data_IF_012051731826
#
_entry.id   IF_012051731826
#
_cell.length_a   1.000
_cell.length_b   1.000
_cell.length_c   1.000
_cell.angle_alpha   90.00
_cell.angle_beta   90.00
_cell.angle_gamma   90.00
#
_symmetry.space_group_name_H-M   'P 1'
#
loop_
_entity.id
_entity.type
_entity.pdbx_description
1 polymer ?
#
# COMPACT_ATOMS: atom_id res chain seq x y z
N UNK A 1 -21.08 -7.47 -15.46
CA UNK A 1 -19.96 -8.70 -15.13
C UNK A 1 -19.78 -8.42 -13.94
N UNK A 2 -20.24 -9.94 -13.07
CA UNK A 2 -19.52 -10.02 -11.71
C UNK A 2 -17.92 -10.13 -11.39
N UNK A 3 -17.94 -8.89 -11.16
CA UNK A 3 -15.99 -9.02 -11.01
C UNK A 3 -15.95 -10.24 -10.05
N UNK A 4 -14.37 -10.77 -10.29
CA UNK A 4 -13.95 -11.96 -9.78
C UNK A 4 -13.27 -11.80 -8.30
N UNK A 5 -13.30 -12.48 -7.12
CA UNK A 5 -13.18 -12.19 -5.98
C UNK A 5 -11.56 -12.19 -5.76
N UNK A 6 -11.04 -13.20 -6.83
CA UNK A 6 -9.90 -13.64 -7.33
C UNK A 6 -9.11 -13.33 -8.76
N UNK A 7 -9.07 -12.08 -9.02
CA UNK A 7 -8.99 -11.51 -10.56
C UNK A 7 -7.29 -12.49 -10.56
N UNK A 8 -7.27 -12.67 -12.34
CA UNK A 8 -6.12 -13.10 -12.64
C UNK A 8 -5.48 -11.85 -13.15
N UNK A 9 -4.36 -12.25 -13.09
CA UNK A 9 -3.30 -10.15 -14.11
C UNK A 9 -4.20 -9.89 -15.42
N UNK A 10 -4.38 -10.81 -16.27
CA UNK A 10 -5.07 -10.47 -17.40
C UNK A 10 -6.30 -9.52 -17.31
N UNK A 11 -7.29 -10.03 -16.46
CA UNK A 11 -8.54 -9.13 -15.81
C UNK A 11 -8.01 -7.51 -15.03
N UNK A 12 -6.99 -7.98 -14.25
CA UNK A 12 -6.13 -6.84 -13.41
C UNK A 12 -5.81 -5.67 -15.26
N UNK A 13 -4.99 -6.00 -15.78
CA UNK A 13 -5.04 -5.18 -16.57
C UNK A 13 -6.13 -4.64 -17.18
N UNK A 14 -6.86 -5.66 -18.08
CA UNK A 14 -8.08 -4.86 -18.39
C UNK A 14 -8.55 -4.19 -18.01
N UNK A 15 -9.16 -4.17 -16.91
CA UNK A 15 -9.64 -3.21 -15.61
C UNK A 15 -8.89 -2.00 -15.71
N UNK A 16 -7.32 -2.15 -15.29
CA UNK A 16 -6.30 -0.85 -15.39
C UNK A 16 -6.35 -0.15 -16.82
N UNK A 17 -6.76 -0.82 -17.98
CA UNK A 17 -6.33 -0.28 -19.31
C UNK A 17 -8.09 0.56 -19.28
N UNK A 18 -8.70 -0.16 -18.75
CA UNK A 18 -10.18 0.24 -18.75
C UNK A 18 -10.50 1.84 -17.71
N UNK A 19 -9.23 1.98 -16.83
CA UNK A 19 -9.47 2.93 -15.91
C UNK A 19 -8.79 3.97 -16.11
N UNK A 20 -9.26 4.70 -17.36
CA UNK A 20 -9.25 5.97 -18.05
C UNK A 20 -8.88 6.99 -17.31
N UNK A 21 -9.03 7.58 -15.88
CA UNK A 21 -9.61 8.58 -15.24
C UNK A 21 -8.70 9.17 -14.30
N UNK A 22 -7.09 8.13 -14.07
CA UNK A 22 -6.55 8.92 -12.94
C UNK A 22 -5.00 8.07 -13.10
N UNK A 23 -4.94 7.93 -14.52
CA UNK A 23 -3.32 7.69 -15.26
C UNK A 23 -2.03 7.99 -14.79
N UNK A 24 -2.47 9.51 -13.95
CA UNK A 24 -1.20 10.47 -13.48
C UNK A 24 -1.02 10.50 -12.19
N UNK A 25 -1.80 10.04 -11.18
CA UNK A 25 -2.19 10.53 -10.06
C UNK A 25 -1.91 9.15 -8.49
N UNK A 26 -1.69 7.80 -8.67
CA UNK A 26 -1.59 6.98 -7.56
C UNK A 26 -0.05 6.75 -7.71
N UNK A 27 0.28 6.62 -6.20
CA UNK A 27 1.68 6.11 -6.23
C UNK A 27 1.62 4.39 -6.25
N UNK A 28 2.47 3.61 -6.77
CA UNK A 28 2.85 1.98 -7.17
C UNK A 28 1.95 1.79 -8.58
N UNK A 29 0.97 2.63 -9.11
CA UNK A 29 0.17 2.16 -9.69
C UNK A 29 0.49 2.75 -11.70
N UNK A 30 2.04 2.28 -11.67
CA UNK A 30 2.68 2.79 -12.66
C UNK A 30 2.22 2.22 -14.46
N UNK A 31 1.52 0.82 -13.83
CA UNK A 31 1.32 -0.06 -15.12
C UNK A 31 0.29 -0.59 -14.88
N UNK A 32 -0.56 -0.72 -16.13
CA UNK A 32 -1.93 -1.14 -16.47
C UNK A 32 -2.34 -2.68 -15.01
N UNK A 33 -1.27 -3.39 -14.78
CA UNK A 33 -1.53 -4.46 -13.69
C UNK A 33 -1.78 -4.02 -12.51
N UNK A 34 -0.88 -2.91 -11.99
CA UNK A 34 -0.76 -2.02 -10.73
C UNK A 34 -2.11 -1.58 -10.72
N UNK A 35 -2.79 -0.82 -11.61
CA UNK A 35 -3.93 0.41 -11.72
C UNK A 35 -4.88 -0.69 -11.59
N UNK A 36 -4.93 -1.87 -12.15
CA UNK A 36 -6.53 -2.78 -12.10
C UNK A 36 -6.25 -3.45 -10.72
N UNK A 37 -5.06 -2.92 -9.86
CA UNK A 37 -5.15 -3.74 -8.82
C UNK A 37 -5.66 -2.44 -7.33
N UNK A 38 -5.13 -1.69 -8.03
CA UNK A 38 -5.71 -0.19 -7.64
C UNK A 38 -7.23 0.03 -7.42
N UNK A 39 -7.66 0.14 -8.44
CA UNK A 39 -9.16 -0.30 -8.43
C UNK A 39 -10.18 -1.57 -8.44
N UNK A 40 -9.71 -2.45 -8.72
CA UNK A 40 -10.20 -3.83 -7.82
C UNK A 40 -10.40 -3.56 -6.33
N UNK A 41 -9.19 -3.00 -5.97
CA UNK A 41 -8.97 -2.93 -4.13
C UNK A 41 -10.01 -1.76 -3.50
N UNK A 42 -9.98 -0.89 -4.34
CA UNK A 42 -11.08 0.43 -3.48
C UNK A 42 -12.59 -0.35 -3.91
N UNK A 43 -12.59 -1.32 -4.51
CA UNK A 43 -13.89 -1.63 -4.26
C UNK A 43 -14.12 -2.89 -3.61
N UNK A 44 -13.17 -3.36 -3.26
CA UNK A 44 -13.32 -4.47 -1.93
C UNK A 44 -12.85 -4.20 -0.87
N UNK A 45 -12.06 -2.98 -0.69
CA UNK A 45 -11.49 -2.59 0.59
C UNK A 45 -12.49 -1.77 0.88
N UNK A 46 -13.30 -2.05 2.63
CA UNK A 46 -14.54 -1.68 2.71
C UNK A 46 -14.43 -0.30 3.02
N UNK A 47 -15.55 1.03 2.90
CA UNK A 47 -15.19 2.45 3.54
C UNK A 47 -15.14 2.59 5.07
N UNK A 48 -14.59 1.49 5.71
CA UNK A 48 -13.83 1.32 7.02
C UNK A 48 -12.73 1.47 7.22
N UNK A 49 -12.42 2.60 7.72
CA UNK A 49 -10.83 2.98 8.20
C UNK A 49 -10.59 1.51 8.43
N UNK A 50 -10.72 1.21 9.59
CA UNK A 50 -10.00 -0.11 10.36
C UNK A 50 -9.36 -1.11 9.38
N UNK A 51 -10.45 -1.32 8.63
CA UNK A 51 -10.54 -2.75 7.55
C UNK A 51 -9.56 -2.46 6.58
N UNK A 52 -9.93 -1.24 6.01
CA UNK A 52 -8.51 -0.55 5.22
C UNK A 52 -7.04 -0.77 5.83
N UNK A 53 -6.94 0.20 7.02
CA UNK A 53 -5.70 0.24 7.39
C UNK A 53 -5.19 -1.38 7.66
N UNK A 54 -5.87 -2.48 8.03
CA UNK A 54 -5.51 -4.08 8.10
C UNK A 54 -5.18 -4.54 6.98
N UNK A 55 -6.18 -4.73 6.30
CA UNK A 55 -5.55 -5.25 4.54
C UNK A 55 -4.28 -4.48 4.46
N UNK A 56 -4.30 -3.38 3.95
CA UNK A 56 -2.40 -2.69 3.93
C UNK A 56 -1.45 -3.41 4.82
N UNK A 57 -1.80 -3.35 6.66
CA UNK A 57 -0.67 -3.84 6.81
C UNK A 57 -0.36 -5.43 7.09
N UNK A 58 -1.41 -6.29 6.56
CA UNK A 58 -1.69 -7.48 6.16
C UNK A 58 -0.31 -7.89 5.31
N UNK A 59 -0.65 -6.77 3.95
CA UNK A 59 0.20 -6.75 2.64
C UNK A 59 1.62 -6.44 2.69
N UNK A 60 1.46 -5.20 4.09
CA UNK A 60 3.01 -5.02 4.44
C UNK A 60 3.81 -6.22 4.43
N UNK A 61 2.67 -6.79 6.02
CA UNK A 61 3.99 -8.15 6.39
C UNK A 61 4.21 -9.36 5.47
N UNK A 62 3.78 -9.01 4.35
CA UNK A 62 4.12 -10.23 3.12
C UNK A 62 6.04 -10.18 3.10
N UNK A 63 6.00 -8.62 2.83
CA UNK A 63 7.68 -8.12 2.24
C UNK A 63 8.62 -7.60 3.38
N UNK A 64 7.97 -7.00 4.51
CA UNK A 64 8.57 -6.50 4.98
C UNK A 64 10.18 -7.53 5.67
N UNK A 65 10.18 -8.46 5.66
CA UNK A 65 11.12 -9.23 6.35
C UNK A 65 12.54 -9.11 5.24
N UNK A 66 12.00 -8.84 3.60
CA UNK A 66 12.88 -8.57 2.72
C UNK A 66 13.90 -7.15 2.59
N UNK A 67 12.99 -6.49 3.42
CA UNK A 67 13.74 -4.89 3.49
C UNK A 67 15.41 -5.11 4.67
N UNK A 68 15.86 -4.68 3.67
CA UNK A 68 17.69 -4.67 4.47
C UNK A 68 18.01 -4.00 5.81
N UNK A 69 18.32 -5.07 6.83
CA UNK A 69 18.38 -4.13 8.15
C UNK A 69 19.86 -3.43 8.63
N UNK A 70 20.52 -3.44 7.47
CA UNK A 70 21.84 -2.40 7.65
C UNK A 70 22.09 -2.32 6.32
N UNK A 71 22.59 -0.65 5.88
CA UNK A 71 23.46 -1.00 4.56
C UNK A 71 23.44 0.25 3.86
N UNK A 72 23.96 0.95 2.83
CA UNK A 72 23.82 2.18 1.68
C UNK A 72 22.45 1.78 1.06
N UNK A 73 21.83 0.64 0.63
CA UNK A 73 21.01 0.49 0.09
C UNK A 73 19.75 0.72 0.61
N UNK A 74 19.35 0.72 2.01
CA UNK A 74 18.55 0.80 2.67
C UNK A 74 18.35 2.53 2.67
N UNK A 75 17.06 3.07 2.23
CA UNK A 75 16.72 4.43 2.19
C UNK A 75 16.32 4.94 3.52
N UNK A 76 15.45 4.19 4.55
CA UNK A 76 15.62 4.27 5.97
C UNK A 76 15.96 3.29 6.79
N UNK A 77 16.48 3.78 7.59
CA UNK A 77 16.97 2.54 9.00
C UNK A 77 15.52 1.45 8.96
N UNK A 78 16.01 0.23 9.22
CA UNK A 78 14.69 -1.12 9.30
C UNK A 78 14.17 -0.76 10.14
N UNK A 79 14.67 -0.46 11.62
CA UNK A 79 14.10 -0.04 12.58
C UNK A 79 12.85 0.94 12.53
N UNK A 80 12.83 1.93 11.43
CA UNK A 80 11.86 2.88 10.95
C UNK A 80 10.59 2.10 10.90
N UNK A 81 11.06 1.40 9.45
CA UNK A 81 9.94 0.27 9.16
C UNK A 81 9.37 -0.38 10.06
N UNK A 82 10.16 -1.08 11.07
CA UNK A 82 9.24 -1.85 12.18
C UNK A 82 8.70 -1.08 13.41
N UNK A 83 9.19 -0.16 13.54
CA UNK A 83 8.41 1.04 14.02
C UNK A 83 7.04 1.85 13.52
N UNK A 84 6.89 1.92 12.49
CA UNK A 84 5.91 2.58 11.98
C UNK A 84 4.67 1.27 11.56
N UNK A 85 5.34 -0.11 11.30
CA UNK A 85 4.47 -1.25 11.36
C UNK A 85 3.59 -1.45 12.68
N UNK A 86 4.52 -1.43 13.94
CA UNK A 86 4.09 -1.24 15.17
C UNK A 86 3.29 -0.65 15.41
N UNK A 87 3.13 0.78 15.11
CA UNK A 87 2.45 1.51 15.80
C UNK A 87 1.19 1.22 15.00
N UNK A 88 1.20 0.96 13.69
CA UNK A 88 0.08 1.18 12.89
C UNK A 88 -0.56 -0.26 13.33
N UNK A 89 0.31 -0.91 13.73
CA UNK A 89 -0.75 -2.52 14.05
C UNK A 89 -1.24 -1.81 15.88
N UNK A 90 -0.50 -1.07 16.44
CA UNK A 90 -0.97 -0.99 17.79
C UNK A 90 -2.61 0.23 17.75
N UNK A 91 -2.60 0.66 16.30
CA UNK A 91 -4.03 1.60 15.97
C UNK A 91 -4.62 0.43 15.41
N UNK A 92 -4.50 -0.48 15.00
CA UNK A 92 -5.65 -1.22 14.23
C UNK A 92 -6.03 -2.11 15.62
N UNK A 93 -5.15 -2.16 16.57
CA UNK A 93 -5.83 -3.38 18.09
C UNK A 93 -6.75 -1.94 18.61
N UNK A 94 -6.36 -1.18 19.01
CA UNK A 94 -6.82 -0.13 20.17
C UNK A 94 -6.96 1.55 18.53
N UNK A 95 -8.14 1.84 17.92
CA UNK A 95 -8.49 3.09 16.99
C UNK A 95 -9.14 4.20 18.18
N UNK A 96 -7.56 4.61 18.50
CA UNK A 96 -8.19 6.16 19.59
C UNK A 96 -7.05 7.51 18.55
N UNK A 97 -7.77 8.99 19.31
CA UNK A 97 -6.96 9.89 18.66
C UNK A 97 -5.26 9.83 19.14
N UNK A 98 -4.82 9.41 19.84
CA UNK A 98 -3.70 9.28 20.54
C UNK A 98 -2.92 7.68 19.48
N UNK A 99 -3.19 7.51 19.65
CA UNK A 99 -2.68 5.51 18.57
C UNK A 99 -2.58 6.39 17.37
N UNK A 100 -3.66 7.23 16.92
CA UNK A 100 -3.51 7.78 15.45
C UNK A 100 -2.37 9.05 15.34
N UNK A 101 -2.00 9.84 16.28
CA UNK A 101 -1.38 10.88 16.27
C UNK A 101 -0.08 10.78 16.49
N UNK A 102 0.29 9.09 17.33
CA UNK A 102 1.44 8.07 17.00
C UNK A 102 2.38 8.09 15.86
N UNK A 103 1.05 7.30 15.31
CA UNK A 103 1.68 6.97 13.63
C UNK A 103 1.90 8.06 13.05
N UNK A 104 0.92 9.28 12.88
CA UNK A 104 1.13 10.33 12.07
C UNK A 104 2.44 11.27 12.47
N UNK A 105 2.84 11.42 13.71
CA UNK A 105 3.90 12.00 14.02
C UNK A 105 5.10 11.24 13.88
N UNK A 106 5.32 10.04 13.91
CA UNK A 106 6.44 9.61 13.17
C UNK A 106 6.53 9.15 12.14
N UNK A 107 5.25 9.45 11.25
CA UNK A 107 5.82 9.32 9.76
C UNK A 107 6.84 10.65 9.13
N UNK A 108 8.22 10.43 8.76
CA UNK A 108 8.94 10.80 7.95
C UNK A 108 8.09 11.53 6.64
N UNK A 109 6.96 12.65 6.72
CA UNK A 109 6.62 13.13 5.16
C UNK A 109 7.40 13.83 4.29
N UNK A 110 9.16 14.29 4.53
CA UNK A 110 9.52 14.41 3.66
C UNK A 110 10.31 13.84 2.77
N UNK A 111 9.72 11.84 2.85
CA UNK A 111 10.06 11.07 2.18
C UNK A 111 9.32 10.75 0.83
N UNK A 112 7.70 10.74 1.62
CA UNK A 112 7.13 10.56 1.30
C UNK A 112 6.49 11.73 -0.21
N UNK A 113 7.22 12.51 0.33
CA UNK A 113 7.46 13.89 -1.16
C UNK A 113 8.01 13.59 -2.13
N UNK A 114 9.52 12.81 -1.27
CA UNK A 114 10.55 12.20 -2.63
C UNK A 114 10.22 11.07 -3.47
N UNK A 115 9.05 10.55 -3.37
CA UNK A 115 8.50 8.93 -3.44
C UNK A 115 8.55 8.49 -5.17
N UNK A 116 9.28 9.35 -5.64
CA UNK A 116 9.22 9.25 -7.37
C UNK A 116 10.28 9.33 -8.00
N UNK A 117 11.27 9.10 -7.44
CA UNK A 117 13.06 9.20 -7.62
C UNK A 117 13.93 8.12 -7.61
N UNK A 118 14.19 7.56 -8.92
CA UNK A 118 15.49 7.52 -8.65
C UNK A 118 15.86 5.55 -8.36
N UNK A 119 14.88 5.10 -7.50
CA UNK A 119 15.23 3.61 -7.35
C UNK A 119 13.62 2.78 -7.25
N UNK A 120 13.28 2.70 -8.24
CA UNK A 120 11.98 2.11 -8.58
C UNK A 120 12.11 0.77 -8.97
N UNK A 121 13.41 0.44 -9.47
CA UNK A 121 13.92 -0.98 -9.59
C UNK A 121 14.26 -1.72 -8.59
N UNK A 122 14.08 -1.65 -7.34
CA UNK A 122 14.19 -2.16 -6.23
C UNK A 122 13.36 -2.40 -5.27
N UNK A 123 13.16 -3.50 -4.79
CA UNK A 123 11.78 -4.36 -3.75
C UNK A 123 12.00 -3.36 -2.61
N UNK A 124 13.14 -2.85 -1.82
CA UNK A 124 13.31 -1.82 -0.96
C UNK A 124 12.40 -0.76 -0.70
N UNK A 125 12.53 -0.72 -1.94
CA UNK A 125 11.67 1.49 -2.44
C UNK A 125 10.54 1.16 -2.27
N UNK A 126 9.54 0.04 -2.80
CA UNK A 126 8.70 -0.31 -2.91
C UNK A 126 8.18 -0.99 -1.12
N UNK A 127 8.84 -1.76 -0.64
CA UNK A 127 8.42 -2.02 0.86
C UNK A 127 8.24 -0.84 1.31
N UNK A 128 9.30 0.41 1.38
CA UNK A 128 8.98 1.33 2.03
C UNK A 128 8.04 2.50 2.06
N UNK A 129 7.96 2.15 0.90
CA UNK A 129 6.66 3.45 0.03
C UNK A 129 5.21 2.17 0.37
N UNK A 130 4.64 0.90 0.63
CA UNK A 130 3.77 0.48 1.36
C UNK A 130 3.80 0.76 2.59
N UNK A 131 4.65 0.87 3.65
CA UNK A 131 5.25 0.81 4.69
C UNK A 131 4.44 2.44 5.00
N UNK A 132 4.75 3.48 4.17
CA UNK A 132 4.36 4.76 4.29
C UNK A 132 3.02 5.36 3.93
N UNK A 133 2.41 4.40 2.98
CA UNK A 133 0.85 4.45 2.55
C UNK A 133 -0.04 3.78 3.44
N UNK A 134 0.28 2.74 4.09
CA UNK A 134 -0.73 1.75 5.04
C UNK A 134 -0.33 2.96 6.22
N UNK A 135 0.67 3.55 6.88
CA UNK A 135 1.11 4.59 7.91
C UNK A 135 -0.41 5.71 7.66
N UNK A 136 -0.28 6.56 6.02
CA UNK A 136 -1.31 7.30 6.08
C UNK A 136 -2.92 7.34 5.96
N UNK A 137 -3.13 6.08 5.34
CA UNK A 137 -4.34 5.07 5.63
C UNK A 137 -5.25 5.59 7.07
N UNK A 138 -4.14 5.60 7.98
CA UNK A 138 -4.40 5.48 9.74
C UNK A 138 -5.47 7.40 9.26
N UNK A 139 -4.77 8.14 8.91
CA UNK A 139 -5.73 9.59 8.83
C UNK A 139 -6.14 9.55 8.18
N UNK A 140 -5.72 9.40 6.83
CA UNK A 140 -6.41 9.75 5.47
C UNK A 140 -7.90 10.00 5.69
N UNK A 141 -8.13 11.19 5.02
CA UNK A 141 -9.37 12.04 4.98
C UNK A 141 -9.81 13.08 6.47
N UNK A 142 -8.75 13.35 6.92
CA UNK A 142 -8.71 13.96 8.09
C UNK A 142 -8.60 15.42 7.33
N UNK A 143 -7.63 15.40 6.42
CA UNK A 143 -7.66 16.98 5.74
C UNK A 143 -7.82 16.96 3.89
N UNK A 144 -8.48 18.06 3.73
CA UNK A 144 -8.78 18.43 2.50
C UNK A 144 -7.90 19.30 1.67
N UNK A 145 -6.60 18.98 2.21
CA UNK A 145 -5.53 19.92 1.40
C UNK A 145 -4.91 19.31 0.37
N UNK A 146 -5.10 18.00 0.42
CA UNK A 146 -4.43 16.87 -0.98
C UNK A 146 -5.11 17.60 -2.02
N UNK A 147 -4.28 17.77 -3.31
CA UNK A 147 -5.07 18.67 -4.87
C UNK A 147 -5.78 17.19 -4.96
N UNK A 148 -5.80 16.03 -4.35
CA UNK A 148 -6.31 15.01 -4.56
C UNK A 148 -6.82 14.41 -3.45
N UNK A 149 -8.12 14.60 -2.79
CA UNK A 149 -8.25 13.58 -1.46
C UNK A 149 -8.40 12.59 -1.50
N UNK A 150 -7.25 12.13 -0.72
CA UNK A 150 -6.98 10.61 -0.59
C UNK A 150 -8.24 10.65 0.96
N UNK A 151 -9.08 9.20 0.68
CA UNK A 151 -9.60 7.98 1.71
C UNK A 151 -8.03 7.55 1.85
N UNK A 152 -8.94 6.60 2.79
CA UNK A 152 -8.05 5.70 3.86
C UNK A 152 -8.33 4.36 2.86
N UNK A 153 -9.26 4.02 2.09
CA UNK A 153 -9.12 3.24 1.15
C UNK A 153 -8.17 3.59 -0.07
N UNK A 154 -8.48 4.26 -0.51
CA UNK A 154 -7.09 4.69 -1.84
C UNK A 154 -5.67 4.74 -1.30
N UNK A 155 -5.43 5.47 -0.17
CA UNK A 155 -4.18 4.79 0.83
C UNK A 155 -3.80 3.21 0.80
N UNK A 156 -5.05 2.90 1.21
CA UNK A 156 -4.70 1.03 1.55
C UNK A 156 -3.94 0.38 0.38
N UNK A 157 -5.30 1.06 -1.04
CA UNK A 157 -4.75 0.14 -2.33
C UNK A 157 -3.58 0.99 -2.70
N UNK A 158 -3.34 1.75 -2.51
CA UNK A 158 -1.67 2.34 -3.09
C UNK A 158 -0.55 1.60 -2.09
N UNK A 159 -0.55 1.04 -1.01
CA UNK A 159 0.43 0.42 0.17
C UNK A 159 0.34 -1.65 -0.46
N UNK A 160 -0.88 -1.81 -1.00
CA UNK A 160 -1.05 -3.39 -1.39
C UNK A 160 -0.31 -3.61 -2.70
N UNK A 161 -0.69 -1.90 -3.88
CA UNK A 161 0.17 -1.89 -5.13
C UNK A 161 1.33 -1.98 -5.28
N UNK A 162 2.31 -0.92 -3.88
CA UNK A 162 3.63 -0.99 -3.31
C UNK A 162 4.28 -2.12 -2.92
N UNK A 163 2.96 -3.26 -2.40
CA UNK A 163 3.47 -4.66 -1.88
C UNK A 163 3.66 -5.59 -3.40
N UNK A 164 2.89 -5.80 -4.25
CA UNK A 164 2.65 -5.70 -5.41
C UNK A 164 4.02 -5.76 -6.42
N UNK A 165 4.79 -4.43 -6.03
CA UNK A 165 5.86 -4.25 -7.49
C UNK A 165 6.88 -4.93 -6.05
N UNK A 166 6.56 -5.05 -4.95
CA UNK A 166 7.89 -5.82 -3.89
C UNK A 166 7.96 -7.25 -4.06
N UNK A 167 7.54 -7.35 -4.78
CA UNK A 167 6.76 -9.02 -4.73
C UNK A 167 7.63 -9.46 -6.10
N UNK A 168 7.03 -8.58 -7.08
CA UNK A 168 7.94 -8.62 -8.36
C UNK A 168 8.75 -8.43 -8.73
N UNK A 169 10.06 -7.45 -8.50
CA UNK A 169 11.00 -7.56 -8.11
C UNK A 169 11.45 -8.22 -7.62
N UNK A 170 11.14 -8.69 -6.18
CA UNK A 170 11.73 -9.88 -5.87
C UNK A 170 11.55 -11.50 -5.88
N UNK A 171 11.38 -11.23 -7.98
CA UNK A 171 10.86 -12.53 -8.97
C UNK A 171 9.72 -13.51 -8.34
N UNK A 172 8.70 -13.24 -7.27
CA UNK A 172 7.20 -13.49 -7.46
C UNK A 172 6.62 -14.00 -8.50
N UNK A 173 6.25 -14.86 -8.79
CA UNK A 173 5.04 -14.54 -10.02
C UNK A 173 3.86 -14.40 -9.96
N UNK A 174 3.09 -13.70 -11.02
CA UNK A 174 2.60 -12.42 -11.17
C UNK A 174 0.89 -12.99 -10.54
N UNK A 175 0.57 -14.39 -10.62
CA UNK A 175 -0.49 -14.98 -10.67
C UNK A 175 -0.61 -15.19 -8.90
N UNK A 176 0.80 -15.63 -8.02
CA UNK A 176 0.61 -15.63 -6.63
C UNK A 176 1.15 -14.66 -6.08
N UNK A 177 1.36 -13.50 -6.90
CA UNK A 177 1.49 -12.04 -6.13
C UNK A 177 0.03 -11.68 -6.11
N UNK A 178 -0.66 -12.05 -6.71
CA UNK A 178 -2.08 -11.69 -6.83
C UNK A 178 -3.20 -12.39 -5.54
N UNK A 179 -2.33 -13.94 -5.97
CA UNK A 179 -3.19 -14.61 -4.88
C UNK A 179 -3.27 -14.06 -3.18
N UNK A 180 -1.51 -13.95 -3.29
CA UNK A 180 -1.32 -13.28 -2.15
C UNK A 180 -1.89 -12.27 -1.37
N UNK A 181 -1.76 -11.27 -2.46
CA UNK A 181 -2.61 -9.75 -2.19
C UNK A 181 -4.07 -9.64 -1.88
N UNK A 182 -4.57 -10.39 -2.68
CA UNK A 182 -6.60 -10.82 -2.61
C UNK A 182 -6.71 -11.14 -1.74
N UNK A 183 -6.02 -12.14 -0.92
CA UNK A 183 -6.37 -13.56 0.29
C UNK A 183 -6.23 -12.58 1.39
N UNK A 184 -5.30 -11.01 1.34
CA UNK A 184 -5.08 -10.54 2.66
C UNK A 184 -6.76 -9.56 2.64
N UNK A 185 -6.90 -9.26 1.33
CA UNK A 185 -7.83 -8.15 1.58
C UNK A 185 -9.40 -9.03 1.93
N UNK A 186 -9.28 -10.56 1.43
CA UNK A 186 -10.58 -10.95 1.54
C UNK A 186 -10.99 -11.32 3.27
N UNK A 187 -9.55 -11.66 3.65
CA UNK A 187 -9.44 -11.75 4.75
C UNK A 187 -9.83 -10.54 6.27
N UNK A 188 -9.35 -9.34 5.62
CA UNK A 188 -8.77 -8.02 6.07
C UNK A 188 -10.53 -7.60 6.44
N UNK A 189 -10.79 -7.76 5.12
CA UNK A 189 -12.86 -6.94 5.05
C UNK A 189 -13.79 -8.14 5.65
#
# INVERSE_FOLDING_TARGET
MTESARPTPDELREIGESSTNVSNAWAGAENYLSQGLVHWLRRHISSDQKAAVKAALAACRLVVEKYPTDGAEAQAPKQYVDDMLAKTQRWVDNPSNNNKETVRSSLDTTRSLHAWQGHEEHAHFWILEAVDHASIAVWAGERSSYIVPLDYGTCAARSIACVLHALLLSGTPEQQAIDMLTGVVTTAT
#
